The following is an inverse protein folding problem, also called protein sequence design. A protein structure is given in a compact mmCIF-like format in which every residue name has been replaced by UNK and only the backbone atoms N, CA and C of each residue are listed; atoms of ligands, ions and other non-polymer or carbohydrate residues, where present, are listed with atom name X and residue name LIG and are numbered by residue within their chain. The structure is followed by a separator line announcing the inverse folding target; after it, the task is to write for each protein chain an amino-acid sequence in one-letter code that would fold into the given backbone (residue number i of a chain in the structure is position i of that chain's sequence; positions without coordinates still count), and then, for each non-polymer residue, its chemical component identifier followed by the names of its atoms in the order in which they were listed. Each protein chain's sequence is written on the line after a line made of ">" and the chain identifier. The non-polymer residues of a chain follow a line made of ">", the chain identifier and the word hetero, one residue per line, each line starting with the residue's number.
data_IF_007369767074
#
_entry.id   IF_007369767074
#
_cell.length_a   1.000
_cell.length_b   1.000
_cell.length_c   1.000
_cell.angle_alpha   90.00
_cell.angle_beta   90.00
_cell.angle_gamma   90.00
#
_symmetry.space_group_name_H-M   'P 1'
#
loop_
_entity.id
_entity.type
_entity.pdbx_description
1 polymer ?
#
# COMPACT_ATOMS: atom_id res chain seq x y z
N UNK A 1 12.27 23.84 -27.08
CA UNK A 1 12.47 23.51 -25.75
C UNK A 1 11.26 22.20 -24.98
N UNK A 2 11.95 21.06 -25.30
CA UNK A 2 10.41 20.26 -25.10
C UNK A 2 9.53 19.90 -23.90
N UNK A 3 8.24 20.51 -23.83
CA UNK A 3 7.21 20.20 -22.96
C UNK A 3 7.76 18.99 -22.25
N UNK A 4 7.78 18.80 -20.70
CA UNK A 4 7.61 18.04 -19.57
C UNK A 4 6.19 17.44 -19.28
N UNK A 5 5.76 16.29 -20.55
CA UNK A 5 4.37 16.09 -20.69
C UNK A 5 4.55 14.35 -20.81
N UNK A 6 4.81 13.66 -18.86
CA UNK A 6 4.92 12.83 -18.85
C UNK A 6 4.32 12.33 -17.55
N UNK A 7 4.26 13.91 -16.63
CA UNK A 7 3.12 13.58 -15.61
C UNK A 7 1.51 12.88 -16.23
N UNK A 8 1.29 11.76 -16.64
CA UNK A 8 0.31 11.25 -17.34
C UNK A 8 -0.33 11.05 -16.17
N UNK A 9 -1.61 12.20 -16.00
CA UNK A 9 -2.91 11.90 -15.15
C UNK A 9 -3.19 10.78 -15.17
N UNK A 10 -2.82 10.16 -14.31
CA UNK A 10 -2.84 8.37 -14.49
C UNK A 10 -4.63 8.55 -14.15
N UNK A 11 -5.36 7.80 -14.81
CA UNK A 11 -6.98 7.79 -14.54
C UNK A 11 -7.20 7.09 -13.07
N UNK A 12 -8.22 7.45 -12.98
CA UNK A 12 -8.75 7.23 -11.57
C UNK A 12 -8.60 5.49 -10.95
N UNK A 13 -8.26 4.49 -12.07
CA UNK A 13 -8.70 3.35 -12.54
C UNK A 13 -7.42 1.84 -11.67
N UNK A 14 -6.28 3.09 -11.47
CA UNK A 14 -4.78 2.38 -11.69
C UNK A 14 -3.94 3.38 -9.74
N UNK A 15 -4.97 3.34 -9.24
CA UNK A 15 -4.26 3.26 -8.01
C UNK A 15 -3.07 2.40 -7.25
N UNK A 16 -1.90 2.39 -7.29
CA UNK A 16 -0.94 1.44 -7.52
C UNK A 16 -0.51 0.95 -5.65
N UNK A 17 -1.85 0.74 -5.17
CA UNK A 17 -1.66 0.26 -4.04
C UNK A 17 -0.54 -0.51 -3.13
N UNK A 18 -0.21 -1.26 -4.29
CA UNK A 18 1.27 -2.14 -4.29
C UNK A 18 2.19 -1.91 -3.83
N UNK A 19 2.85 -1.04 -4.90
CA UNK A 19 3.81 -0.03 -4.92
C UNK A 19 4.44 0.69 -2.82
N UNK A 20 3.55 0.66 -1.96
CA UNK A 20 3.56 1.09 -1.22
C UNK A 20 4.91 -0.37 -0.17
N UNK A 21 4.27 -1.26 -0.51
CA UNK A 21 4.91 -2.30 0.15
C UNK A 21 6.15 -2.87 -0.57
N UNK A 22 6.03 -2.32 -1.90
CA UNK A 22 7.65 -2.08 -2.76
C UNK A 22 8.72 -1.46 -2.22
N UNK A 23 7.89 0.07 -2.18
CA UNK A 23 9.17 1.28 -1.43
C UNK A 23 9.51 1.35 -0.17
N UNK A 24 8.54 0.75 0.17
CA UNK A 24 9.10 0.82 2.02
C UNK A 24 9.45 -0.30 2.45
N UNK A 25 10.02 -0.42 3.00
CA UNK A 25 11.22 -2.03 4.33
C UNK A 25 9.71 -2.08 5.08
N UNK A 26 9.23 -3.03 5.44
CA UNK A 26 8.06 -3.95 6.64
C UNK A 26 8.27 -3.16 7.52
N UNK A 27 9.52 -2.57 8.10
CA UNK A 27 9.77 -2.20 9.54
C UNK A 27 8.91 -0.45 9.58
N UNK A 28 8.27 -0.53 7.88
CA UNK A 28 7.99 0.98 8.42
C UNK A 28 6.55 1.04 8.06
N UNK A 29 5.72 -0.31 7.77
CA UNK A 29 4.63 -0.12 7.19
C UNK A 29 3.41 -0.26 8.29
N UNK A 30 2.92 1.25 7.90
CA UNK A 30 1.88 1.56 8.71
C UNK A 30 0.43 1.73 8.29
N UNK A 31 -0.53 0.91 8.46
CA UNK A 31 -2.04 1.64 8.53
C UNK A 31 -1.84 3.42 8.04
N UNK A 32 -1.80 4.08 8.88
CA UNK A 32 -1.86 5.79 8.88
C UNK A 32 -0.79 6.32 7.69
N UNK A 33 0.36 5.59 7.20
CA UNK A 33 1.24 6.06 6.74
C UNK A 33 0.80 6.03 5.32
N UNK A 34 0.22 4.46 5.06
CA UNK A 34 -0.16 3.76 3.75
C UNK A 34 -1.48 4.98 3.44
N UNK A 35 -2.66 5.38 4.27
CA UNK A 35 -3.45 5.82 3.62
C UNK A 35 -3.40 7.38 3.54
N UNK A 36 -2.78 8.00 4.58
CA UNK A 36 -2.55 9.16 4.44
C UNK A 36 -1.38 9.81 2.60
N UNK A 37 -0.44 8.47 2.38
CA UNK A 37 0.50 8.61 0.92
C UNK A 37 -1.08 8.47 -0.27
N UNK A 38 -1.97 7.47 -0.24
CA UNK A 38 -2.94 7.12 -0.99
C UNK A 38 -3.44 8.14 -1.24
N UNK A 39 -4.87 8.83 0.06
CA UNK A 39 -4.95 10.15 0.07
C UNK A 39 -4.73 11.49 -0.79
N UNK A 40 -3.01 11.66 -0.20
CA UNK A 40 -2.53 12.86 -0.86
C UNK A 40 -1.62 12.78 -2.09
N UNK A 41 -2.00 11.78 -3.06
CA UNK A 41 -1.55 11.70 -4.12
C UNK A 41 -2.60 11.38 -4.94
N UNK A 42 -3.31 11.01 -4.67
CA UNK A 42 -5.00 10.55 -5.50
C UNK A 42 -6.18 11.44 -5.39
N UNK A 43 -6.45 12.00 -5.69
CA UNK A 43 -7.23 13.29 -5.89
C UNK A 43 -9.03 12.69 -5.68
N UNK A 44 -9.14 11.29 -5.75
CA UNK A 44 -10.29 9.79 -5.90
C UNK A 44 -9.76 9.01 -4.64
N UNK A 45 -8.92 9.35 -4.28
CA UNK A 45 -8.86 7.79 -3.34
C UNK A 45 -9.84 7.73 -2.23
N UNK A 46 -10.30 6.89 -1.82
CA UNK A 46 -11.32 6.46 -1.16
C UNK A 46 -10.64 5.79 0.51
N UNK A 47 -10.83 6.60 1.48
CA UNK A 47 -10.14 5.98 2.82
C UNK A 47 -10.71 4.57 2.73
N UNK A 48 -11.85 4.55 3.17
CA UNK A 48 -12.21 2.70 2.86
C UNK A 48 -11.74 1.68 2.06
N UNK A 49 -11.44 1.95 0.47
CA UNK A 49 -10.96 1.62 0.04
C UNK A 49 -9.59 0.88 -0.05
N UNK A 50 -8.68 2.47 0.23
CA UNK A 50 -7.14 2.05 0.67
C UNK A 50 -7.09 0.86 1.94
N UNK A 51 -7.82 1.27 3.37
CA UNK A 51 -7.85 0.79 4.06
C UNK A 51 -8.15 -0.89 4.01
N UNK A 52 -9.31 -1.25 2.89
CA UNK A 52 -9.20 -2.74 2.56
C UNK A 52 -7.93 -3.20 1.85
N UNK A 53 -7.44 -2.75 0.90
CA UNK A 53 -6.85 -3.06 0.18
C UNK A 53 -5.29 -3.26 1.40
N UNK A 54 -5.29 -2.45 2.08
CA UNK A 54 -3.69 -2.67 3.46
C UNK A 54 -3.98 -4.17 3.84
N UNK A 55 -5.04 -4.51 4.22
CA UNK A 55 -5.68 -5.55 4.90
C UNK A 55 -5.57 -6.63 4.31
N UNK A 56 -6.15 -6.56 3.13
CA UNK A 56 -6.17 -7.72 1.98
C UNK A 56 -4.33 -7.82 1.71
N UNK A 57 -3.54 -6.76 1.45
CA UNK A 57 -2.24 -7.29 0.95
C UNK A 57 -1.38 -8.11 2.29
N UNK A 58 -1.81 -7.44 3.33
CA UNK A 58 -0.99 -8.25 4.93
C UNK A 58 -1.54 -9.64 4.28
N UNK A 59 -2.78 -9.46 4.38
CA UNK A 59 -3.52 -11.16 4.43
C UNK A 59 -2.52 -12.17 3.25
N UNK A 60 -2.66 -11.31 2.03
CA UNK A 60 -1.66 -12.20 0.64
C UNK A 60 -0.58 -12.21 1.52
N UNK A 61 0.45 -11.69 1.83
CA UNK A 61 1.43 -11.39 2.40
C UNK A 61 1.66 -12.96 3.34
N UNK A 62 0.78 -12.72 4.51
CA UNK A 62 0.80 -13.90 5.43
C UNK A 62 0.45 -15.37 4.72
N UNK A 63 -0.16 -15.52 3.83
CA UNK A 63 -0.45 -16.85 3.01
C UNK A 63 0.68 -17.35 1.70
N UNK A 64 1.42 -16.05 1.53
CA UNK A 64 2.58 -16.20 0.73
C UNK A 64 3.82 -17.16 1.10
N UNK A 65 4.16 -18.57 1.09
CA UNK A 65 5.22 -19.26 1.30
C UNK A 65 6.58 -18.78 1.15
N UNK A 66 6.67 -18.14 0.49
CA UNK A 66 7.85 -17.45 -0.62
C UNK A 66 7.96 -16.42 0.31
N UNK A 67 7.67 -15.66 1.25
CA UNK A 67 8.36 -14.47 1.68
C UNK A 67 8.97 -15.05 2.90
N UNK A 68 9.94 -14.09 3.50
CA UNK A 68 10.85 -14.68 3.87
C UNK A 68 9.80 -14.39 5.97
N UNK A 69 9.75 -15.22 6.85
CA UNK A 69 9.29 -15.11 8.10
C UNK A 69 9.41 -14.26 8.64
N UNK A 70 10.21 -13.05 8.59
CA UNK A 70 10.70 -11.91 9.34
C UNK A 70 9.54 -11.03 8.99
N UNK A 71 9.12 -10.98 7.69
CA UNK A 71 8.00 -9.99 6.72
C UNK A 71 6.92 -10.76 6.69
N UNK A 72 6.70 -12.06 7.33
CA UNK A 72 5.47 -12.56 7.80
C UNK A 72 4.98 -12.32 8.89
N UNK A 73 5.75 -12.09 10.32
CA UNK A 73 5.98 -11.82 11.03
C UNK A 73 5.19 -10.49 11.46
N UNK A 74 5.90 -9.88 10.60
CA UNK A 74 5.78 -8.06 11.05
C UNK A 74 4.08 -8.13 9.99
N UNK A 75 3.62 -8.78 9.29
CA UNK A 75 2.68 -8.35 8.34
C UNK A 75 1.74 -9.10 9.35
N UNK A 76 1.40 -10.09 10.13
CA UNK A 76 0.42 -10.64 11.14
C UNK A 76 0.47 -9.62 12.59
N UNK A 77 1.35 -9.08 13.06
CA UNK A 77 1.34 -8.27 13.79
C UNK A 77 0.53 -7.02 13.46
N UNK A 78 0.87 -6.74 12.44
CA UNK A 78 -0.01 -5.38 11.76
C UNK A 78 -1.19 -5.78 11.65
N UNK A 79 -2.01 -7.44 11.20
CA UNK A 79 -3.45 -7.70 11.00
C UNK A 79 -4.22 -7.68 12.27
N UNK A 80 -3.50 -7.93 13.37
CA UNK A 80 -3.67 -8.43 14.59
C UNK A 80 -4.17 -7.17 15.39
N UNK A 81 -3.47 -5.67 14.85
CA UNK A 81 -3.84 -4.27 15.38
C UNK A 81 -4.75 -4.09 14.32
N UNK A 82 -5.73 -4.67 13.53
CA UNK A 82 -6.95 -4.08 13.23
C UNK A 82 -7.88 -3.96 14.01
N UNK A 83 -8.09 -3.37 15.37
CA UNK A 83 -9.23 -3.33 16.02
C UNK A 83 -9.72 -2.08 15.50
#
# INVERSE_FOLDING_TARGET
>A
MSDITFYTRETMENVPYNKFFEIFSCDKWSLYHYVSLVIDNYKFAEKKKAHRTFFNTLDDINDNHGISQEVRNIAQNLVKRRK
#
